data_IF_818574550138
#
_entry.id   IF_818574550138
#
_cell.length_a   1.000
_cell.length_b   1.000
_cell.length_c   1.000
_cell.angle_alpha   90.00
_cell.angle_beta   90.00
_cell.angle_gamma   90.00
#
_symmetry.space_group_name_H-M   'P 1'
#
loop_
_entity.id
_entity.type
_entity.pdbx_description
1 polymer ?
#
# COMPACT_ATOMS: atom_id res chain seq x y z
N UNK A 1 49.07 -25.50 51.62
CA UNK A 1 50.53 -25.57 50.38
C UNK A 1 50.51 -25.06 48.93
N UNK A 2 51.25 -24.09 49.28
CA UNK A 2 52.33 -23.80 48.28
C UNK A 2 52.06 -22.97 46.76
N UNK A 3 52.50 -22.11 46.35
CA UNK A 3 53.37 -21.03 46.13
C UNK A 3 52.85 -20.61 44.42
N UNK A 4 52.87 -19.99 44.05
CA UNK A 4 53.96 -18.82 43.63
C UNK A 4 54.61 -19.12 42.15
N UNK A 5 54.89 -18.46 41.12
CA UNK A 5 54.75 -16.80 41.30
C UNK A 5 54.81 -16.38 39.61
N UNK A 6 54.45 -15.42 39.46
CA UNK A 6 55.25 -13.97 39.35
C UNK A 6 55.93 -13.47 38.00
N UNK A 7 55.93 -12.87 37.46
CA UNK A 7 57.03 -11.48 36.75
C UNK A 7 57.37 -12.20 35.00
N UNK A 8 57.46 -11.41 34.05
CA UNK A 8 57.98 -9.89 33.98
C UNK A 8 57.48 -9.12 32.49
N UNK A 9 57.19 -8.12 32.92
CA UNK A 9 57.95 -7.11 31.64
C UNK A 9 58.90 -6.75 31.44
N UNK A 10 59.32 -6.10 30.42
CA UNK A 10 59.41 -5.24 29.89
C UNK A 10 59.42 -4.64 28.22
N UNK A 11 58.87 -3.55 28.06
CA UNK A 11 59.23 -2.02 27.76
C UNK A 11 60.33 -2.52 27.18
N UNK A 12 60.40 -1.31 25.60
CA UNK A 12 60.97 -0.31 24.97
C UNK A 12 61.11 -0.37 23.66
N UNK A 13 60.95 0.62 23.06
CA UNK A 13 61.57 2.36 22.16
C UNK A 13 61.34 1.99 20.73
N UNK A 14 60.59 3.20 20.39
CA UNK A 14 60.86 4.48 19.66
C UNK A 14 61.74 4.15 18.15
N UNK A 15 61.08 5.00 16.90
CA UNK A 15 61.91 5.81 16.00
C UNK A 15 60.89 6.41 15.49
N UNK A 16 60.48 7.52 15.25
CA UNK A 16 60.10 8.23 14.15
C UNK A 16 60.61 8.18 13.25
N UNK A 17 60.32 8.75 11.93
CA UNK A 17 60.56 9.32 10.93
C UNK A 17 59.74 10.40 10.19
N UNK A 18 59.50 12.02 10.33
CA UNK A 18 59.01 12.60 9.53
C UNK A 18 59.90 12.38 8.22
N UNK A 19 58.38 12.42 6.61
CA UNK A 19 59.35 13.15 5.76
C UNK A 19 58.12 14.31 4.72
N UNK A 20 58.10 15.63 5.25
CA UNK A 20 57.44 16.29 4.51
C UNK A 20 57.63 16.41 3.28
N UNK A 21 56.86 16.50 2.37
CA UNK A 21 57.06 16.99 1.40
C UNK A 21 55.84 17.85 0.59
N UNK A 22 56.43 19.18 0.86
CA UNK A 22 55.38 20.46 0.14
C UNK A 22 55.24 20.22 -1.54
N UNK A 23 54.63 19.89 -2.02
CA UNK A 23 53.69 20.79 -4.03
C UNK A 23 53.00 21.33 -3.71
N UNK A 24 53.02 22.52 -3.73
CA UNK A 24 52.42 23.92 -4.01
C UNK A 24 51.63 23.63 -5.48
N UNK A 25 50.48 23.78 -5.31
CA UNK A 25 49.69 23.70 -6.72
C UNK A 25 48.50 24.73 -6.82
N UNK A 26 48.69 25.93 -6.78
CA UNK A 26 47.70 27.12 -7.01
C UNK A 26 46.66 26.42 -8.23
N UNK A 27 45.49 26.17 -7.80
CA UNK A 27 44.19 26.16 -8.41
C UNK A 27 42.82 26.39 -7.98
N UNK A 28 42.85 27.70 -8.19
CA UNK A 28 41.23 28.53 -7.80
C UNK A 28 40.06 27.85 -8.50
N UNK A 29 39.05 27.55 -7.87
CA UNK A 29 38.26 26.49 -8.20
C UNK A 29 37.29 26.63 -7.28
N UNK A 30 36.28 27.60 -6.49
CA UNK A 30 35.17 27.46 -5.63
C UNK A 30 34.50 27.05 -6.38
N UNK A 31 33.99 25.62 -6.08
CA UNK A 31 32.86 24.69 -6.69
C UNK A 31 32.37 24.47 -4.95
N UNK A 32 31.48 25.35 -3.90
CA UNK A 32 30.45 24.28 -3.28
C UNK A 32 29.74 23.54 -4.09
N UNK A 33 30.22 22.20 -3.62
CA UNK A 33 29.53 20.98 -3.76
C UNK A 33 28.66 20.75 -2.39
N UNK A 34 28.21 21.80 -2.06
CA UNK A 34 26.87 21.58 -1.16
C UNK A 34 25.99 20.74 -2.31
N UNK A 35 25.80 19.33 -2.58
CA UNK A 35 24.96 18.71 -3.24
C UNK A 35 24.15 18.24 -2.18
N UNK A 36 23.15 19.08 -1.94
CA UNK A 36 22.05 18.88 -1.39
C UNK A 36 21.60 17.41 -1.73
N UNK A 37 21.77 16.81 -1.32
CA UNK A 37 21.00 15.30 -1.35
C UNK A 37 19.37 15.70 -0.80
N UNK A 38 18.61 15.56 -1.31
CA UNK A 38 17.24 16.11 -0.65
C UNK A 38 17.45 14.82 -0.67
N UNK A 39 17.41 13.98 1.07
CA UNK A 39 16.93 12.55 1.31
C UNK A 39 15.48 13.01 0.64
N UNK A 40 15.05 12.51 -0.63
CA UNK A 40 13.68 11.88 -1.03
C UNK A 40 13.35 11.09 -0.11
N UNK A 41 12.71 11.79 1.14
CA UNK A 41 11.96 9.97 1.95
C UNK A 41 10.92 9.59 0.99
N UNK A 42 11.03 8.00 0.49
CA UNK A 42 10.12 7.61 0.04
C UNK A 42 8.52 7.85 0.56
N UNK A 43 7.64 8.54 -1.07
CA UNK A 43 6.48 9.17 0.10
C UNK A 43 5.22 8.04 0.63
N UNK A 44 4.91 8.05 0.77
CA UNK A 44 3.85 7.30 1.73
C UNK A 44 2.95 6.62 0.40
N UNK A 45 2.93 5.60 0.24
CA UNK A 45 2.07 4.88 -0.44
C UNK A 45 0.45 4.08 -0.09
N UNK A 46 -0.13 4.49 -0.96
CA UNK A 46 -1.62 3.69 -0.60
C UNK A 46 -2.02 2.49 -0.71
N UNK A 47 -1.58 1.23 0.25
CA UNK A 47 -1.45 -0.09 -0.15
C UNK A 47 -2.98 -0.65 -1.11
N UNK A 48 -3.29 -1.29 -1.89
CA UNK A 48 -3.71 -1.84 -2.87
C UNK A 48 -4.99 -2.69 -1.66
N UNK A 49 -6.06 -2.59 -1.31
CA UNK A 49 -7.08 -2.78 -0.39
C UNK A 49 -7.59 -4.28 -1.70
N UNK A 50 -7.96 -5.43 -0.57
CA UNK A 50 -8.53 -6.74 -1.38
C UNK A 50 -9.80 -6.93 -1.06
N UNK A 51 -10.51 -7.54 -0.47
CA UNK A 51 -11.85 -7.95 -0.52
C UNK A 51 -12.72 -7.04 1.22
N UNK A 52 -11.44 -6.93 1.72
CA UNK A 52 -11.56 -5.85 2.74
C UNK A 52 -11.67 -4.94 2.75
N UNK A 53 -11.95 -4.17 1.83
CA UNK A 53 -12.45 -2.93 1.39
C UNK A 53 -14.13 -3.18 1.58
N UNK A 54 -15.09 -3.63 1.63
CA UNK A 54 -16.19 -3.81 1.62
C UNK A 54 -16.77 -3.99 3.13
N UNK A 55 -15.69 -4.59 3.98
CA UNK A 55 -15.98 -4.47 5.23
C UNK A 55 -15.70 -3.36 6.66
N UNK A 56 -16.55 -2.69 6.81
CA UNK A 56 -16.62 -1.64 7.68
C UNK A 56 -15.82 -2.16 9.18
N UNK A 57 -16.20 -3.32 9.79
CA UNK A 57 -15.89 -3.78 10.71
C UNK A 57 -15.35 -5.69 10.49
N UNK A 58 -14.33 -5.75 10.73
CA UNK A 58 -13.60 -7.25 11.11
C UNK A 58 -12.94 -7.51 11.66
N UNK A 59 -12.99 -8.50 12.47
CA UNK A 59 -12.59 -9.13 13.89
C UNK A 59 -12.31 -10.53 13.94
N UNK A 60 -10.74 -10.78 14.08
CA UNK A 60 -9.96 -11.79 14.00
C UNK A 60 -11.22 -13.26 15.18
N UNK A 61 -11.45 -12.81 16.55
CA UNK A 61 -12.82 -14.02 17.17
C UNK A 61 -13.51 -13.29 17.49
N UNK A 62 -14.12 -12.47 17.61
CA UNK A 62 -15.51 -11.70 17.43
C UNK A 62 -15.69 -10.38 17.77
N UNK A 63 -16.65 -10.19 16.80
CA UNK A 63 -17.57 -8.77 16.89
C UNK A 63 -18.92 -8.57 18.02
N UNK A 64 -18.43 -7.93 18.99
CA UNK A 64 -19.13 -7.60 19.80
C UNK A 64 -19.84 -5.99 19.69
N UNK A 65 -21.32 -6.12 19.87
CA UNK A 65 -21.63 -4.60 20.21
C UNK A 65 -22.77 -4.43 21.55
N UNK A 66 -22.40 -2.87 22.07
CA UNK A 66 -23.57 -2.67 23.27
C UNK A 66 -24.17 -1.53 22.84
N UNK A 67 -25.37 -0.99 22.78
CA UNK A 67 -26.44 0.08 22.20
C UNK A 67 -26.18 0.17 20.64
N UNK A 68 -26.53 1.12 20.42
CA UNK A 68 -27.17 1.31 18.77
C UNK A 68 -26.59 1.63 17.77
N UNK A 69 -25.43 1.13 17.65
CA UNK A 69 -24.43 1.21 16.80
C UNK A 69 -24.94 0.88 15.22
N UNK A 70 -24.23 1.90 14.08
CA UNK A 70 -24.65 2.21 13.04
C UNK A 70 -23.64 1.46 12.04
N UNK A 71 -23.59 0.45 11.17
CA UNK A 71 -22.13 0.10 10.25
C UNK A 71 -22.71 0.52 8.95
N UNK A 72 -22.16 0.98 8.06
CA UNK A 72 -22.39 1.28 6.71
C UNK A 72 -21.28 0.66 5.75
N UNK A 73 -21.14 -0.61 5.52
CA UNK A 73 -20.81 -1.79 5.06
C UNK A 73 -20.55 -2.75 5.51
N UNK A 74 -20.08 -4.11 4.98
CA UNK A 74 -19.95 -5.21 6.05
C UNK A 74 -19.49 -5.56 6.78
N UNK A 75 -19.46 -6.23 7.74
CA UNK A 75 -19.60 -6.60 8.82
C UNK A 75 -19.24 -8.40 9.03
N UNK A 76 -17.50 -8.34 9.84
CA UNK A 76 -16.95 -9.31 9.37
C UNK A 76 -16.88 -10.53 10.52
N UNK A 77 -16.47 -11.63 10.73
CA UNK A 77 -15.51 -12.13 12.07
C UNK A 77 -14.74 -13.63 11.14
N UNK A 78 -13.27 -13.67 11.19
CA UNK A 78 -12.93 -14.74 10.88
C UNK A 78 -11.29 -14.57 11.40
N UNK A 79 -10.36 -16.19 12.31
CA UNK A 79 -11.80 -17.65 11.83
C UNK A 79 -12.59 -17.31 12.91
N UNK A 80 -12.48 -16.57 13.87
CA UNK A 80 -14.06 -16.73 14.70
C UNK A 80 -15.42 -16.40 13.79
N UNK A 81 -16.27 -17.08 14.92
CA UNK A 81 -17.75 -17.20 13.76
C UNK A 81 -18.86 -15.95 15.00
N UNK A 82 -18.55 -15.63 16.16
CA UNK A 82 -19.68 -14.71 16.95
C UNK A 82 -19.56 -13.57 16.62
N UNK A 83 -20.94 -12.78 16.08
CA UNK A 83 -21.23 -11.65 15.85
C UNK A 83 -22.28 -11.67 16.68
N UNK A 84 -22.15 -10.40 17.91
CA UNK A 84 -23.37 -10.25 19.33
C UNK A 84 -23.73 -8.62 18.96
N UNK A 85 -25.15 -8.87 19.60
CA UNK A 85 -25.54 -7.12 20.07
C UNK A 85 -25.94 -6.56 18.29
N UNK A 86 -26.41 -7.02 17.16
CA UNK A 86 -27.01 -7.33 16.40
C UNK A 86 -28.88 -7.53 15.74
N UNK A 87 -29.41 -7.21 16.74
CA UNK A 87 -29.20 -5.93 16.93
C UNK A 87 -29.19 -5.67 18.44
N UNK A 88 -29.30 -4.54 19.39
CA UNK A 88 -30.09 -3.18 18.64
C UNK A 88 -28.57 -2.67 17.75
N UNK A 89 -27.92 -2.99 17.62
CA UNK A 89 -26.90 -2.43 16.30
C UNK A 89 -27.54 -2.50 14.99
N UNK A 90 -27.06 -1.90 14.02
CA UNK A 90 -27.74 -1.51 12.36
C UNK A 90 -26.80 -1.46 11.75
N UNK A 91 -26.97 -2.74 10.65
CA UNK A 91 -26.12 -2.39 9.58
C UNK A 91 -26.69 -2.52 7.79
N UNK A 92 -25.99 -1.76 7.33
CA UNK A 92 -26.47 -1.34 5.84
C UNK A 92 -25.84 -2.65 5.08
N UNK A 93 -24.82 -2.85 5.14
CA UNK A 93 -24.63 -4.31 4.41
C UNK A 93 -24.19 -6.13 4.58
N UNK A 94 -23.65 -6.58 4.93
CA UNK A 94 -23.89 -8.59 5.24
C UNK A 94 -23.11 -8.18 6.09
N UNK A 95 -23.26 -9.44 6.88
CA UNK A 95 -22.88 -10.57 7.87
C UNK A 95 -22.11 -11.78 7.57
N UNK A 96 -21.17 -11.39 7.89
CA UNK A 96 -19.80 -12.59 7.23
C UNK A 96 -19.64 -13.16 8.46
N UNK A 97 -20.22 -14.55 9.47
CA UNK A 97 -20.11 -14.92 10.43
C UNK A 97 -19.03 -16.15 10.12
N UNK A 98 -17.57 -16.48 10.11
CA UNK A 98 -16.58 -17.34 9.85
C UNK A 98 -16.74 -18.14 8.62
N UNK A 99 -17.46 -17.08 7.21
CA UNK A 99 -17.73 -17.93 5.98
C UNK A 99 -16.30 -17.46 5.36
N UNK A 100 -16.45 -17.84 3.79
CA UNK A 100 -15.07 -17.81 2.73
C UNK A 100 -14.89 -16.23 2.94
N UNK A 101 -15.84 -15.46 2.46
CA UNK A 101 -15.88 -14.14 2.21
C UNK A 101 -14.98 -13.27 3.52
N UNK A 102 -15.34 -13.80 5.40
CA UNK A 102 -14.82 -13.02 5.98
C UNK A 102 -13.17 -13.69 6.27
N UNK A 103 -13.10 -15.05 5.59
CA UNK A 103 -11.89 -15.83 5.89
C UNK A 103 -11.16 -15.30 4.73
N UNK A 104 -11.31 -14.81 3.78
CA UNK A 104 -10.42 -13.86 2.91
C UNK A 104 -10.24 -12.08 2.53
N UNK A 105 -11.21 -12.08 2.86
CA UNK A 105 -10.98 -10.50 3.85
C UNK A 105 -10.01 -10.34 5.21
N UNK A 106 -10.01 -11.56 6.13
CA UNK A 106 -8.99 -11.63 6.58
C UNK A 106 -7.70 -12.02 6.16
N UNK A 107 -7.84 -12.30 5.18
CA UNK A 107 -6.04 -12.88 4.30
C UNK A 107 -5.77 -11.61 3.47
N UNK A 108 -6.51 -11.06 2.97
CA UNK A 108 -5.99 -9.96 2.91
C UNK A 108 -5.83 -8.58 3.41
N UNK A 109 -6.51 -8.50 4.91
CA UNK A 109 -6.27 -7.32 5.90
C UNK A 109 -4.82 -7.85 6.53
N UNK A 110 -4.35 -9.11 6.40
CA UNK A 110 -2.90 -9.98 6.62
C UNK A 110 -1.84 -8.98 5.40
N UNK A 111 -2.26 -9.36 4.77
CA UNK A 111 -1.97 -8.95 3.54
C UNK A 111 -1.34 -7.51 3.30
N UNK A 112 -2.52 -6.79 3.78
CA UNK A 112 -2.22 -4.53 3.96
C UNK A 112 -1.37 -4.45 5.14
N UNK A 113 -1.71 -5.26 6.44
CA UNK A 113 -0.83 -4.98 7.27
C UNK A 113 0.70 -4.90 7.01
N UNK A 114 1.16 -6.30 6.46
CA UNK A 114 2.61 -6.38 6.05
C UNK A 114 2.89 -5.54 5.24
N UNK A 115 1.79 -5.10 4.57
CA UNK A 115 2.37 -4.06 3.12
C UNK A 115 3.02 -2.53 4.07
N UNK A 116 2.07 -1.99 5.20
CA UNK A 116 1.87 -1.15 5.61
C UNK A 116 3.30 -0.99 6.53
N UNK A 117 3.51 -2.47 7.26
CA UNK A 117 4.66 -3.02 8.02
C UNK A 117 6.04 -2.58 7.00
N UNK A 118 6.01 -2.99 5.91
CA UNK A 118 6.67 -2.64 4.89
C UNK A 118 7.31 -0.90 4.58
N UNK A 119 6.42 -0.22 4.91
CA UNK A 119 6.67 0.73 4.28
C UNK A 119 8.47 1.61 5.04
N UNK A 120 9.06 2.78 4.60
CA UNK A 120 10.22 3.14 5.17
C UNK A 120 9.26 4.70 5.52
N UNK A 121 10.09 4.73 7.15
CA UNK A 121 9.51 5.76 7.97
C UNK A 121 9.75 7.42 7.20
N UNK A 122 9.36 7.86 7.04
CA UNK A 122 9.48 9.20 6.88
C UNK A 122 9.70 10.45 7.97
N UNK A 123 9.17 9.95 9.26
CA UNK A 123 8.92 10.65 10.45
C UNK A 123 8.91 10.18 11.92
N UNK A 124 9.71 10.58 12.57
CA UNK A 124 9.41 9.51 13.84
C UNK A 124 8.51 10.19 14.75
N UNK A 125 7.51 9.73 15.62
CA UNK A 125 6.78 10.25 16.24
C UNK A 125 6.58 9.56 17.49
N UNK A 126 7.83 9.02 18.25
CA UNK A 126 7.79 7.85 19.24
C UNK A 126 7.84 9.35 20.23
N UNK A 127 6.90 8.88 21.51
CA UNK A 127 6.71 9.43 22.74
C UNK A 127 5.84 11.04 22.35
N UNK A 128 5.25 11.25 21.36
CA UNK A 128 4.84 12.22 20.58
C UNK A 128 3.22 12.10 20.77
N UNK A 129 2.31 13.30 21.40
CA UNK A 129 1.49 13.75 21.24
C UNK A 129 0.50 14.04 19.94
N UNK A 130 -0.36 13.32 19.43
CA UNK A 130 -0.44 13.52 17.70
C UNK A 130 -1.42 14.83 18.18
N UNK A 131 -2.13 14.91 19.10
CA UNK A 131 -2.79 16.46 19.35
C UNK A 131 -2.24 17.08 19.19
N UNK A 132 -2.49 18.00 18.27
CA UNK A 132 -2.97 19.75 17.91
C UNK A 132 -1.22 19.34 16.75
N UNK A 133 -1.46 18.64 16.26
CA UNK A 133 -0.31 18.35 15.19
C UNK A 133 -0.92 19.01 14.07
N UNK A 134 -0.61 19.60 12.64
CA UNK A 134 -1.06 19.30 11.23
C UNK A 134 0.60 18.63 10.74
N UNK A 135 -0.42 17.66 10.20
CA UNK A 135 0.76 16.35 9.49
C UNK A 135 0.78 16.46 7.75
N UNK A 136 1.75 16.73 6.99
CA UNK A 136 1.69 16.27 5.49
C UNK A 136 1.52 14.88 4.86
N UNK A 137 1.22 15.16 3.69
CA UNK A 137 1.39 13.06 3.82
C UNK A 137 3.00 12.60 3.62
N UNK A 138 3.03 11.56 4.25
CA UNK A 138 4.11 10.80 4.88
C UNK A 138 3.64 9.23 5.95
N UNK A 139 5.04 8.65 6.21
CA UNK A 139 5.03 7.22 7.05
C UNK A 139 5.50 7.89 8.45
N UNK A 140 4.32 7.79 9.29
CA UNK A 140 5.11 8.21 10.51
C UNK A 140 5.01 7.03 11.25
N UNK A 141 6.30 6.88 12.20
CA UNK A 141 6.66 5.89 12.64
C UNK A 141 6.94 6.31 14.42
N UNK A 142 6.06 5.05 15.38
CA UNK A 142 5.88 5.39 16.69
C UNK A 142 6.81 3.78 17.05
N UNK A 143 8.10 3.87 17.96
CA UNK A 143 8.46 2.61 18.54
C UNK A 143 8.15 2.12 19.63
N UNK A 144 6.92 3.11 20.34
CA UNK A 144 6.37 2.77 21.58
C UNK A 144 4.73 2.97 21.24
N UNK A 145 3.74 3.17 22.23
CA UNK A 145 2.12 3.41 21.64
C UNK A 145 2.25 4.41 21.58
N UNK A 146 1.09 4.89 20.62
CA UNK A 146 0.95 6.72 19.87
C UNK A 146 -0.49 6.86 20.63
N UNK A 147 -0.49 7.99 21.13
CA UNK A 147 -1.50 8.79 21.84
C UNK A 147 -1.89 9.91 20.94
N UNK A 148 -3.46 9.97 21.30
CA UNK A 148 -4.38 10.86 20.69
C UNK A 148 -5.27 11.75 21.10
N UNK A 149 -5.02 12.90 21.90
CA UNK A 149 -5.84 13.73 22.67
C UNK A 149 -5.88 15.04 22.26
N UNK A 150 -7.34 15.50 21.67
CA UNK A 150 -7.84 16.45 20.69
C UNK A 150 -7.53 16.41 19.33
N UNK A 151 -7.41 17.16 18.58
CA UNK A 151 -7.47 17.34 17.51
C UNK A 151 -6.09 17.10 16.14
N UNK A 152 -6.33 16.63 15.67
CA UNK A 152 -4.76 16.27 14.47
C UNK A 152 -5.58 16.54 13.43
N UNK A 153 -4.77 17.24 12.60
CA UNK A 153 -5.20 17.30 11.32
C UNK A 153 -4.02 17.12 10.13
N UNK A 154 -4.30 16.45 8.87
CA UNK A 154 -4.14 15.99 8.46
C UNK A 154 -4.08 17.10 6.80
N UNK A 155 -3.25 17.06 6.68
CA UNK A 155 -3.05 18.52 5.26
C UNK A 155 -2.67 18.14 4.23
N UNK A 156 -3.39 17.96 2.91
CA UNK A 156 -2.74 17.45 1.98
C UNK A 156 -2.07 18.49 0.81
N UNK A 157 -2.44 19.50 1.45
CA UNK A 157 -1.54 21.24 0.91
C UNK A 157 -1.93 20.30 -1.14
N UNK A 158 -3.11 20.38 -1.16
CA UNK A 158 -3.65 20.51 -2.61
C UNK A 158 -3.08 18.76 -3.34
N UNK A 159 -2.59 18.12 -2.75
CA UNK A 159 -2.00 17.28 -3.74
C UNK A 159 -2.96 15.75 -3.14
N UNK A 160 -3.60 15.57 -4.71
CA UNK A 160 -4.22 14.66 -5.43
C UNK A 160 -3.44 13.26 -4.93
N UNK A 161 -4.69 12.55 -4.13
CA UNK A 161 -3.90 11.14 -4.11
C UNK A 161 -2.10 11.24 -2.70
N UNK A 162 -2.93 12.47 -1.88
CA UNK A 162 -2.22 12.35 -0.58
C UNK A 162 -2.31 11.30 0.40
N UNK A 163 -0.92 10.68 0.95
CA UNK A 163 -1.26 9.62 1.36
C UNK A 163 -0.73 9.38 3.27
N UNK A 164 -1.49 8.92 4.00
CA UNK A 164 -0.62 9.30 5.33
C UNK A 164 -0.65 7.59 5.84
N UNK A 165 0.08 6.92 6.57
CA UNK A 165 0.75 5.93 7.13
C UNK A 165 1.25 6.14 8.46
N UNK A 166 0.18 6.16 10.01
CA UNK A 166 0.85 5.88 10.92
C UNK A 166 1.17 4.12 11.47
N UNK A 167 2.70 4.12 12.12
CA UNK A 167 2.76 2.98 12.27
C UNK A 167 3.53 3.24 13.76
N UNK A 168 2.69 2.15 14.97
CA UNK A 168 3.27 2.06 15.82
C UNK A 168 3.60 0.49 16.08
N UNK A 169 4.63 0.38 17.02
CA UNK A 169 4.95 -1.37 17.26
C UNK A 169 4.01 -1.57 18.80
N UNK A 170 2.71 -0.77 19.16
CA UNK A 170 2.32 -1.03 20.59
C UNK A 170 0.82 -0.65 20.15
N UNK A 171 0.49 0.18 20.83
CA UNK A 171 -0.96 0.57 21.02
C UNK A 171 -1.01 2.01 20.66
N UNK A 172 -2.25 1.83 19.80
CA UNK A 172 -3.22 3.04 19.93
C UNK A 172 -4.23 3.81 20.90
N UNK A 173 -4.27 4.78 21.27
CA UNK A 173 -5.30 5.37 22.57
C UNK A 173 -5.97 6.81 22.13
N UNK A 174 -6.78 6.88 21.72
CA UNK A 174 -7.43 8.03 21.51
C UNK A 174 -8.29 8.70 22.88
N UNK A 175 -7.95 10.11 23.38
CA UNK A 175 -8.62 10.99 24.28
C UNK A 175 -9.72 11.22 24.28
N UNK A 176 -11.20 11.29 24.88
CA UNK A 176 -12.48 11.45 24.87
C UNK A 176 -12.62 12.68 24.31
N UNK A 177 -13.73 12.48 23.04
CA UNK A 177 -13.86 13.71 21.96
C UNK A 177 -12.80 14.25 21.15
N UNK A 178 -11.52 12.85 21.03
CA UNK A 178 -10.38 13.61 20.19
C UNK A 178 -10.70 13.52 18.67
N UNK A 179 -10.23 14.14 17.74
CA UNK A 179 -10.57 14.19 16.34
C UNK A 179 -9.34 14.34 15.28
N UNK A 180 -9.64 13.68 13.81
CA UNK A 180 -8.90 13.55 12.96
C UNK A 180 -9.48 14.44 11.74
N UNK A 181 -8.51 15.67 11.63
CA UNK A 181 -9.63 16.57 10.66
C UNK A 181 -8.58 16.35 9.41
N UNK A 182 -9.18 16.74 8.14
CA UNK A 182 -9.05 16.37 6.88
C UNK A 182 -8.90 17.47 6.33
N UNK A 183 -7.66 18.46 5.73
CA UNK A 183 -7.61 19.37 4.78
C UNK A 183 -7.11 19.62 3.25
N UNK A 184 -7.29 20.67 2.63
CA UNK A 184 -6.77 20.82 1.02
C UNK A 184 -6.64 19.20 0.59
N UNK A 185 -7.63 18.19 0.17
CA UNK A 185 -8.08 17.10 -0.28
C UNK A 185 -7.61 16.22 0.35
N UNK A 186 -6.86 16.04 1.55
CA UNK A 186 -7.08 14.99 2.40
C UNK A 186 -8.27 13.92 2.56
N UNK A 187 -8.15 12.92 1.86
CA UNK A 187 -9.14 11.92 1.79
C UNK A 187 -9.06 10.95 2.82
N UNK A 188 -10.26 10.19 3.73
CA UNK A 188 -10.27 9.18 4.75
C UNK A 188 -9.72 7.87 3.95
N UNK A 189 -9.86 7.34 2.52
CA UNK A 189 -9.81 6.38 1.67
C UNK A 189 -7.75 6.15 2.04
N UNK A 190 -7.09 7.09 2.21
CA UNK A 190 -6.02 7.24 2.30
C UNK A 190 -5.08 7.73 3.35
N UNK A 191 -5.93 7.63 4.46
CA UNK A 191 -5.30 7.50 6.07
C UNK A 191 -5.52 6.07 6.26
N UNK A 192 -4.27 5.70 7.20
CA UNK A 192 -3.72 3.85 7.24
C UNK A 192 -3.90 4.31 8.75
N UNK A 193 -3.81 3.28 10.06
CA UNK A 193 -2.99 3.04 10.81
C UNK A 193 -2.96 1.86 11.41
N UNK A 194 -1.76 1.49 11.10
CA UNK A 194 -0.71 -0.05 11.29
C UNK A 194 -0.30 -0.02 12.59
N UNK A 195 -1.47 -0.82 13.95
CA UNK A 195 -1.13 -0.77 15.45
C UNK A 195 -0.72 -2.10 14.99
N UNK A 196 0.59 -1.94 16.30
CA UNK A 196 1.28 -3.42 16.58
C UNK A 196 0.62 -4.53 17.37
N UNK A 197 -0.38 -3.43 18.69
CA UNK A 197 -0.74 -4.17 19.42
C UNK A 197 -2.28 -4.17 19.18
N UNK A 198 -3.53 -3.40 20.08
CA UNK A 198 -4.80 -2.90 20.09
C UNK A 198 -4.88 -1.15 19.77
N UNK A 199 -6.28 -1.11 19.38
CA UNK A 199 -6.37 0.21 19.32
C UNK A 199 -7.68 0.39 20.22
N UNK A 200 -7.67 2.01 20.68
CA UNK A 200 -8.56 1.91 21.79
C UNK A 200 -8.94 3.31 21.46
N UNK A 201 -10.47 3.88 20.51
CA UNK A 201 -10.80 4.93 20.67
C UNK A 201 -11.88 5.38 21.61
N UNK A 202 -11.49 6.58 22.41
CA UNK A 202 -11.90 6.94 23.73
C UNK A 202 -13.35 7.69 23.17
N UNK A 203 -14.29 7.62 24.55
CA UNK A 203 -15.81 8.10 23.92
C UNK A 203 -15.77 9.24 23.23
N UNK A 204 -16.50 9.54 22.18
CA UNK A 204 -17.08 10.46 21.16
C UNK A 204 -16.04 11.25 20.61
N UNK A 205 -15.11 10.20 20.30
CA UNK A 205 -13.70 10.39 19.28
C UNK A 205 -14.51 10.46 17.93
N UNK A 206 -14.16 11.76 16.98
CA UNK A 206 -14.34 11.37 15.43
C UNK A 206 -13.12 11.00 14.91
N UNK A 207 -13.31 9.84 14.17
CA UNK A 207 -11.38 9.34 13.87
C UNK A 207 -11.82 9.13 12.32
N UNK A 208 -10.85 9.41 11.50
CA UNK A 208 -10.77 9.19 10.43
C UNK A 208 -9.53 8.01 9.66
N UNK A 209 -9.73 7.34 8.66
CA UNK A 209 -8.93 6.19 8.04
C UNK A 209 -9.08 4.86 8.49
N UNK A 210 -8.21 3.90 7.49
CA UNK A 210 -8.08 2.65 7.80
C UNK A 210 -7.31 2.20 9.15
N UNK A 211 -8.17 1.69 10.45
CA UNK A 211 -7.59 0.96 11.43
C UNK A 211 -7.26 -0.35 11.57
N UNK A 212 -5.81 -1.10 11.23
CA UNK A 212 -5.29 -2.00 11.12
C UNK A 212 -4.62 -2.56 12.10
N UNK A 213 -4.82 -3.47 13.16
CA UNK A 213 -4.70 -3.58 14.68
C UNK A 213 -4.47 -5.69 14.75
N UNK A 214 -2.91 -5.32 14.83
CA UNK A 214 -2.45 -6.93 15.22
C UNK A 214 -3.32 -7.76 16.00
N UNK A 215 -3.96 -6.79 17.28
CA UNK A 215 -4.93 -7.86 18.02
C UNK A 215 -6.35 -7.41 18.34
N UNK A 216 -6.59 -6.34 19.05
CA UNK A 216 -8.27 -5.83 18.71
C UNK A 216 -8.24 -4.48 18.79
N UNK A 217 -9.47 -4.05 18.82
CA UNK A 217 -9.99 -2.47 18.37
C UNK A 217 -11.07 -2.62 19.17
N UNK A 218 -11.54 -1.92 20.53
CA UNK A 218 -12.17 -1.21 20.85
C UNK A 218 -12.85 0.44 20.09
N UNK A 219 -13.79 0.51 20.25
CA UNK A 219 -14.83 1.60 20.31
C UNK A 219 -15.62 2.18 21.29
N UNK A 220 -15.24 2.65 22.09
CA UNK A 220 -15.87 3.28 23.45
C UNK A 220 -17.11 3.91 22.92
N UNK A 221 -18.24 4.54 23.71
CA UNK A 221 -19.39 4.86 23.75
C UNK A 221 -19.32 5.89 22.59
N UNK A 222 -20.11 6.03 21.65
CA UNK A 222 -20.07 7.43 20.86
C UNK A 222 -18.89 7.57 19.84
N UNK A 223 -17.78 6.87 20.13
CA UNK A 223 -16.90 7.24 19.12
C UNK A 223 -17.51 6.96 17.75
N UNK A 224 -16.73 7.56 16.77
CA UNK A 224 -17.58 7.48 15.09
C UNK A 224 -15.62 7.33 14.40
N UNK A 225 -15.98 5.93 13.31
CA UNK A 225 -15.23 5.92 12.45
C UNK A 225 -15.33 6.28 10.87
N UNK A 226 -14.78 7.36 10.38
CA UNK A 226 -14.71 7.18 8.85
C UNK A 226 -13.77 6.60 8.08
N UNK A 227 -14.09 5.65 8.24
CA UNK A 227 -12.96 4.15 7.51
C UNK A 227 -13.41 2.78 7.79
N UNK A 228 -12.48 1.97 8.39
CA UNK A 228 -12.06 0.83 8.25
C UNK A 228 -11.93 0.18 10.00
N UNK A 229 -12.49 -0.28 10.39
CA UNK A 229 -12.07 -0.94 12.04
C UNK A 229 -11.59 -2.48 11.99
N UNK A 230 -10.08 -2.98 11.89
CA UNK A 230 -9.98 -4.22 10.80
C UNK A 230 -9.10 -4.86 12.12
N UNK A 231 -9.63 -5.73 12.91
CA UNK A 231 -8.60 -6.56 13.75
C UNK A 231 -8.34 -7.92 13.42
N UNK A 232 -6.97 -7.92 13.38
CA UNK A 232 -6.30 -9.43 12.51
C UNK A 232 -6.42 -10.66 13.28
N UNK A 233 -6.14 -10.67 14.81
CA UNK A 233 -6.23 -11.66 15.55
C UNK A 233 -6.97 -11.67 17.12
N UNK A 234 -7.70 -10.35 17.39
CA UNK A 234 -8.61 -10.14 18.13
C UNK A 234 -9.97 -10.19 17.87
N UNK A 235 -10.49 -9.39 19.12
CA UNK A 235 -11.95 -8.89 18.61
C UNK A 235 -12.27 -7.20 17.97
N UNK A 236 -13.21 -6.96 17.86
CA UNK A 236 -13.69 -5.64 17.78
C UNK A 236 -14.89 -5.20 18.90
N UNK A 237 -14.95 -4.47 19.64
CA UNK A 237 -15.95 -4.07 20.40
C UNK A 237 -16.37 -2.95 20.32
N UNK A 238 -17.74 -2.82 20.14
CA UNK A 238 -18.65 -1.22 20.22
C UNK A 238 -19.62 -0.94 21.10
N UNK A 239 -19.83 -0.03 21.18
CA UNK A 239 -20.94 0.87 21.94
C UNK A 239 -21.50 2.00 21.45
N UNK A 240 -22.74 2.12 20.68
CA UNK A 240 -23.41 3.40 20.39
C UNK A 240 -22.43 4.06 19.23
N UNK A 241 -21.91 3.39 18.74
CA UNK A 241 -20.79 3.73 17.58
C UNK A 241 -21.29 4.03 16.19
N UNK A 242 -20.59 5.18 15.20
CA UNK A 242 -21.11 4.89 14.17
C UNK A 242 -19.98 4.81 12.74
N UNK A 243 -19.89 3.98 12.00
CA UNK A 243 -19.05 3.16 11.38
C UNK A 243 -19.36 3.10 10.14
N UNK A 244 -18.39 3.82 9.11
CA UNK A 244 -19.29 4.30 7.93
C UNK A 244 -17.47 4.15 6.81
N UNK A 245 -17.97 3.25 5.79
CA UNK A 245 -16.69 2.86 4.83
C UNK A 245 -17.23 4.38 4.20
N UNK A 246 -15.58 5.28 3.68
CA UNK A 246 -15.38 6.09 3.50
C UNK A 246 -15.39 5.80 1.78
N UNK A 247 -16.29 7.41 1.47
CA UNK A 247 -16.46 7.38 -0.02
C UNK A 247 -15.44 8.01 -0.63
N UNK A 248 -14.22 7.53 -1.47
CA UNK A 248 -13.28 8.89 -1.76
C UNK A 248 -13.38 9.10 -3.17
N UNK A 249 -13.14 10.38 -3.34
CA UNK A 249 -13.45 10.96 -4.89
C UNK A 249 -12.15 10.64 -5.60
N UNK A 250 -12.39 9.74 -6.80
CA UNK A 250 -10.99 10.35 -7.22
C UNK A 250 -11.13 11.88 -7.65
N UNK A 251 -9.87 12.55 -7.64
CA UNK A 251 -9.20 13.82 -7.42
C UNK A 251 -9.80 14.72 -9.31
N UNK A 252 -10.64 15.50 -8.98
CA UNK A 252 -10.50 16.05 -10.71
C UNK A 252 -9.95 16.48 -11.17
N UNK A 253 -7.83 16.30 -10.67
CA UNK A 253 -6.87 16.59 -11.59
C UNK A 253 -6.19 15.51 -11.49
N UNK A 254 -7.05 14.19 -11.31
CA UNK A 254 -6.26 12.93 -11.65
C UNK A 254 -6.49 12.50 -13.08
N UNK A 255 -5.33 12.73 -13.64
CA UNK A 255 -5.27 11.67 -15.04
C UNK A 255 -5.15 10.24 -15.08
N UNK A 256 -6.67 9.48 -16.02
CA UNK A 256 -6.23 8.28 -15.47
C UNK A 256 -4.88 7.66 -16.56
N UNK A 257 -4.27 6.67 -15.95
CA UNK A 257 -3.38 5.89 -16.64
C UNK A 257 -3.32 5.72 -18.28
N UNK A 258 -2.94 5.69 -19.06
CA UNK A 258 -2.97 5.17 -20.67
C UNK A 258 -2.03 3.70 -20.89
N UNK A 259 -2.24 3.31 -22.04
CA UNK A 259 -1.97 1.77 -22.50
C UNK A 259 -1.67 2.17 -24.05
N UNK A 260 -0.44 1.30 -24.20
CA UNK A 260 -0.10 1.00 -25.59
C UNK A 260 0.40 -0.28 -25.35
N UNK A 261 -0.08 -0.82 -26.54
CA UNK A 261 0.17 -2.10 -26.81
C UNK A 261 1.22 -2.37 -28.14
N UNK A 262 2.04 -2.85 -28.61
CA UNK A 262 3.01 -3.37 -29.74
C UNK A 262 3.57 -5.08 -29.77
N UNK A 263 3.54 -5.56 -30.79
CA UNK A 263 4.07 -6.38 -31.08
C UNK A 263 5.64 -6.18 -31.93
N UNK A 264 6.49 -6.70 -31.50
CA UNK A 264 8.00 -6.42 -32.16
C UNK A 264 9.14 -8.21 -32.36
N UNK A 265 8.92 -8.38 -33.79
CA UNK A 265 8.60 -7.83 -35.09
C UNK A 265 6.98 -7.69 -35.46
N UNK A 266 6.14 -7.09 -35.60
CA UNK A 266 4.97 -6.99 -35.87
C UNK A 266 4.65 -7.69 -37.06
N UNK A 267 5.01 -8.83 -37.77
CA UNK A 267 5.10 -9.63 -38.65
C UNK A 267 6.20 -10.87 -38.51
N UNK A 268 5.79 -12.27 -38.11
CA UNK A 268 6.62 -13.23 -38.69
C UNK A 268 6.29 -14.35 -39.11
N UNK A 269 6.86 -15.23 -39.00
CA UNK A 269 6.65 -16.77 -40.40
C UNK A 269 5.96 -17.47 -39.13
N UNK A 270 4.86 -18.41 -39.55
CA UNK A 270 3.90 -19.63 -38.80
C UNK A 270 5.14 -20.02 -38.18
N UNK A 271 4.93 -19.64 -36.66
CA UNK A 271 5.77 -20.74 -35.49
C UNK A 271 6.50 -19.81 -35.22
N UNK A 272 6.97 -18.82 -35.99
CA UNK A 272 7.87 -17.79 -35.15
C UNK A 272 7.60 -17.23 -33.82
N UNK A 273 8.41 -16.26 -33.23
CA UNK A 273 8.12 -15.30 -32.15
C UNK A 273 7.99 -13.67 -32.43
N UNK A 274 7.46 -13.29 -31.79
CA UNK A 274 7.10 -11.72 -31.58
C UNK A 274 6.62 -11.71 -30.10
N UNK A 275 7.68 -10.40 -29.86
CA UNK A 275 7.49 -10.07 -27.86
C UNK A 275 6.29 -9.28 -28.31
N UNK A 276 5.11 -9.30 -27.41
CA UNK A 276 4.10 -8.40 -26.73
C UNK A 276 4.46 -7.43 -26.34
N UNK A 277 4.66 -6.05 -26.00
CA UNK A 277 4.92 -5.27 -25.24
C UNK A 277 3.19 -4.13 -24.43
N UNK A 278 3.00 -4.19 -23.54
CA UNK A 278 2.01 -3.39 -23.26
C UNK A 278 2.94 -2.44 -22.16
N UNK A 279 3.06 -1.54 -22.52
CA UNK A 279 3.02 0.28 -21.76
C UNK A 279 2.20 0.87 -21.28
N UNK A 280 2.47 0.92 -19.91
CA UNK A 280 1.58 1.75 -19.02
C UNK A 280 2.14 3.03 -18.85
N UNK A 281 1.01 4.24 -18.73
CA UNK A 281 1.97 5.55 -18.65
C UNK A 281 1.02 6.53 -17.25
N UNK A 282 1.74 7.00 -16.36
CA UNK A 282 0.93 7.57 -15.54
C UNK A 282 1.51 9.14 -15.59
N UNK A 283 0.77 9.91 -15.49
CA UNK A 283 1.09 11.41 -15.37
C UNK A 283 1.02 12.15 -14.02
N UNK A 284 0.29 11.30 -13.08
CA UNK A 284 0.00 12.13 -12.28
C UNK A 284 1.47 11.67 -10.97
N UNK A 285 1.66 12.75 -10.11
CA UNK A 285 2.58 13.00 -9.35
C UNK A 285 2.73 11.90 -8.02
N UNK A 286 1.61 11.29 -7.99
CA UNK A 286 1.70 10.01 -7.23
C UNK A 286 1.58 8.48 -7.83
N UNK A 287 1.79 7.30 -7.48
CA UNK A 287 2.29 6.25 -7.91
C UNK A 287 0.25 5.83 -8.63
N UNK A 288 0.05 5.05 -9.48
CA UNK A 288 -1.43 4.33 -10.09
C UNK A 288 -1.32 2.86 -9.91
N UNK A 289 -1.81 2.60 -8.23
CA UNK A 289 -2.05 1.41 -7.95
C UNK A 289 -3.42 0.49 -8.89
N UNK A 290 -2.98 -0.44 -9.29
CA UNK A 290 -4.00 -1.33 -9.61
C UNK A 290 -5.24 -1.35 -8.88
N UNK A 291 -6.23 -1.19 -8.89
CA UNK A 291 -7.89 -1.67 -7.67
C UNK A 291 -8.49 -3.03 -8.32
N UNK A 292 -8.18 -3.41 -9.70
CA UNK A 292 -8.18 -4.89 -9.94
C UNK A 292 -7.27 -5.28 -11.15
N UNK A 293 -7.57 -6.86 -11.36
CA UNK A 293 -6.55 -7.54 -11.90
C UNK A 293 -6.34 -7.22 -13.61
N UNK A 294 -5.52 -6.92 -14.25
CA UNK A 294 -5.73 -6.29 -15.81
C UNK A 294 -5.46 -8.00 -16.45
N UNK A 295 -6.24 -7.95 -16.98
CA UNK A 295 -6.46 -9.48 -18.24
C UNK A 295 -6.62 -8.97 -19.34
N UNK A 296 -5.03 -9.82 -20.56
CA UNK A 296 -5.44 -9.79 -22.22
C UNK A 296 -5.15 -11.07 -22.29
N UNK A 297 -6.76 -10.81 -22.79
CA UNK A 297 -6.81 -12.34 -23.64
C UNK A 297 -6.50 -12.08 -25.27
N UNK A 298 -5.18 -12.94 -25.41
CA UNK A 298 -5.01 -13.04 -26.78
C UNK A 298 -6.13 -14.02 -27.74
N UNK A 299 -5.88 -13.65 -29.24
CA UNK A 299 -6.96 -13.93 -30.22
C UNK A 299 -6.76 -15.18 -30.64
N UNK A 300 -7.84 -16.08 -30.66
CA UNK A 300 -7.63 -17.75 -30.72
C UNK A 300 -6.56 -18.11 -31.71
N UNK A 301 -5.65 -18.69 -31.57
CA UNK A 301 -4.41 -19.51 -32.35
C UNK A 301 -3.14 -18.41 -32.30
N UNK A 302 -3.07 -17.66 -30.76
CA UNK A 302 -1.67 -16.66 -30.77
C UNK A 302 -1.69 -17.01 -29.05
N UNK A 303 -0.39 -17.69 -29.10
CA UNK A 303 0.07 -18.25 -27.97
C UNK A 303 1.21 -17.71 -26.84
N UNK A 304 0.87 -17.46 -25.86
CA UNK A 304 1.78 -16.84 -24.84
C UNK A 304 2.84 -17.88 -24.58
N UNK A 305 4.65 -17.59 -24.92
CA UNK A 305 5.36 -18.82 -24.08
C UNK A 305 5.44 -17.96 -22.37
N UNK A 306 4.96 -18.92 -21.83
CA UNK A 306 5.19 -18.75 -20.20
C UNK A 306 5.89 -18.36 -19.53
N UNK A 307 7.30 -18.82 -19.89
CA UNK A 307 8.77 -18.33 -19.23
C UNK A 307 9.35 -17.17 -19.82
N UNK A 308 8.80 -16.35 -20.93
CA UNK A 308 9.16 -15.24 -21.07
C UNK A 308 8.36 -13.88 -20.57
N UNK A 309 7.05 -14.17 -19.91
CA UNK A 309 6.31 -13.05 -19.10
C UNK A 309 7.65 -12.33 -18.37
N UNK A 310 7.14 -11.14 -18.40
CA UNK A 310 8.03 -10.31 -17.29
C UNK A 310 7.42 -8.83 -17.40
N UNK A 311 7.76 -8.20 -15.99
CA UNK A 311 7.39 -6.60 -15.79
C UNK A 311 8.08 -6.23 -15.22
N UNK A 312 8.29 -4.70 -15.31
CA UNK A 312 8.11 -3.49 -14.32
C UNK A 312 7.45 -2.53 -13.68
N UNK A 313 6.42 -3.22 -13.59
CA UNK A 313 5.29 -2.37 -13.17
C UNK A 313 4.62 -2.80 -11.58
N UNK A 314 6.13 -3.36 -10.98
CA UNK A 314 6.23 -3.52 -9.30
C UNK A 314 7.37 -3.55 -9.17
N UNK A 315 7.12 -3.17 -7.59
CA UNK A 315 8.37 -2.16 -6.73
C UNK A 315 9.22 -3.66 -5.97
N UNK A 316 8.65 -4.57 -6.14
CA UNK A 316 9.06 -5.94 -5.82
C UNK A 316 9.01 -6.48 -6.21
N UNK A 317 10.03 -8.14 -6.46
CA UNK A 317 9.64 -9.12 -7.12
C UNK A 317 9.47 -9.98 -5.72
N UNK A 318 8.15 -10.50 -5.97
CA UNK A 318 7.53 -11.45 -5.12
C UNK A 318 6.62 -12.22 -6.53
N UNK A 319 6.77 -14.09 -6.11
CA UNK A 319 6.26 -14.86 -7.36
C UNK A 319 4.51 -14.89 -6.90
N UNK A 320 3.62 -14.30 -8.10
CA UNK A 320 1.75 -14.60 -8.00
C UNK A 320 1.97 -13.33 -8.86
N UNK A 321 2.60 -12.26 -9.18
CA UNK A 321 2.00 -11.10 -9.78
C UNK A 321 1.51 -11.39 -11.53
N UNK A 322 2.07 -12.44 -12.10
CA UNK A 322 0.97 -12.16 -13.24
C UNK A 322 0.41 -13.39 -13.59
N UNK A 323 -0.54 -13.46 -14.41
CA UNK A 323 -1.80 -14.09 -14.58
C UNK A 323 -1.24 -14.47 -16.49
N UNK A 324 -0.71 -15.61 -16.20
CA UNK A 324 -0.24 -16.43 -17.70
C UNK A 324 -1.18 -17.49 -17.29
N UNK A 325 -1.23 -17.78 -18.98
CA UNK A 325 -2.01 -19.19 -18.94
C UNK A 325 -1.45 -19.11 -21.29
N UNK A 326 -2.09 -20.12 -21.48
CA UNK A 326 -1.59 -20.40 -22.78
C UNK A 326 -2.40 -19.28 -23.81
N UNK A 327 -3.28 -18.57 -23.63
CA UNK A 327 -3.94 -17.99 -24.69
C UNK A 327 -3.97 -16.26 -23.39
N UNK A 328 -3.36 -15.89 -22.36
CA UNK A 328 -3.88 -14.98 -21.24
C UNK A 328 -2.32 -14.20 -21.10
N UNK A 329 -2.39 -13.31 -21.08
CA UNK A 329 -1.11 -12.66 -19.74
C UNK A 329 -1.46 -11.30 -19.05
N UNK A 330 -1.74 -11.21 -18.20
CA UNK A 330 -1.88 -9.76 -17.14
C UNK A 330 -1.35 -9.88 -15.69
N UNK A 331 -1.44 -8.55 -15.17
CA UNK A 331 -0.84 -7.87 -14.09
C UNK A 331 -2.15 -8.72 -12.86
N UNK A 332 -1.91 -8.63 -11.26
CA UNK A 332 -2.27 -8.88 -10.27
C UNK A 332 -2.94 -7.43 -9.86
N UNK A 333 -4.12 -7.69 -9.62
CA UNK A 333 -4.08 -6.41 -8.92
C UNK A 333 -3.49 -5.57 -7.80
N UNK A 334 -2.30 -6.13 -8.05
CA UNK A 334 -1.05 -5.61 -7.09
C UNK A 334 0.02 -4.97 -8.04
N UNK A 335 -0.13 -4.91 -8.93
CA UNK A 335 0.62 -3.79 -9.54
C UNK A 335 0.46 -2.10 -9.59
N UNK A 336 1.72 -1.91 -9.63
CA UNK A 336 2.09 -0.12 -10.02
C UNK A 336 2.77 0.08 -10.81
N UNK A 337 1.96 1.35 -11.38
CA UNK A 337 2.21 1.61 -12.03
C UNK A 337 3.25 3.26 -12.13
N UNK A 338 4.63 3.60 -11.96
CA UNK A 338 5.49 4.62 -11.03
C UNK A 338 4.96 6.07 -11.12
N UNK A 339 5.04 7.01 -10.17
CA UNK A 339 4.72 8.66 -9.97
C UNK A 339 5.43 9.35 -11.72
N UNK A 340 4.90 9.78 -12.34
CA UNK A 340 5.74 10.40 -13.19
C UNK A 340 6.07 9.62 -14.55
N UNK A 341 6.08 8.41 -14.63
CA UNK A 341 6.59 7.08 -15.15
C UNK A 341 6.03 6.62 -15.52
N UNK A 342 6.37 5.81 -15.89
CA UNK A 342 6.13 4.13 -17.14
C UNK A 342 6.56 2.71 -16.51
N UNK A 343 5.68 1.70 -17.08
CA UNK A 343 5.98 0.58 -16.45
C UNK A 343 5.50 -0.53 -17.88
N UNK A 344 6.15 -1.81 -18.22
CA UNK A 344 5.80 -2.25 -18.63
C UNK A 344 5.35 -3.78 -18.19
N UNK A 345 4.91 -4.35 -19.52
CA UNK A 345 4.81 -6.10 -19.19
C UNK A 345 4.99 -6.62 -20.60
N UNK A 346 5.53 -7.92 -20.42
CA UNK A 346 6.16 -7.81 -21.93
C UNK A 346 5.95 -9.52 -22.11
N UNK A 347 6.04 -10.53 -23.54
CA UNK A 347 5.40 -11.34 -23.21
C UNK A 347 6.31 -12.22 -24.79
N UNK A 348 6.65 -13.13 -25.32
CA UNK A 348 7.20 -13.69 -26.02
C UNK A 348 5.35 -14.75 -26.80
N UNK A 349 4.92 -14.43 -27.74
CA UNK A 349 3.77 -15.21 -28.61
C UNK A 349 4.46 -15.47 -29.68
N UNK A 350 3.71 -16.61 -30.15
CA UNK A 350 3.81 -16.95 -31.19
C UNK A 350 2.22 -17.82 -31.72
N UNK A 351 2.14 -18.01 -33.26
CA UNK A 351 0.85 -18.92 -33.85
C UNK A 351 1.56 -19.51 -34.65
N UNK A 352 1.33 -20.82 -35.01
CA UNK A 352 1.68 -22.14 -35.87
C UNK A 352 0.60 -21.60 -36.95
N UNK A 353 -0.31 -21.00 -37.56
CA UNK A 353 -1.23 -20.55 -38.68
C UNK A 353 -0.98 -18.94 -38.93
N UNK A 354 -0.87 -19.11 -40.12
CA UNK A 354 -0.85 -17.91 -41.13
C UNK A 354 -1.96 -16.87 -41.03
N UNK A 355 -1.91 -15.75 -40.58
CA UNK A 355 -3.32 -14.84 -40.29
C UNK A 355 -2.93 -13.34 -39.61
N UNK A 356 -3.74 -13.05 -39.65
CA UNK A 356 -3.66 -11.36 -38.70
C UNK A 356 -4.60 -11.12 -37.36
N UNK A 357 -3.71 -11.44 -36.60
CA UNK A 357 -4.02 -11.60 -34.99
C UNK A 357 -3.99 -9.84 -34.49
N UNK A 358 -5.36 -9.64 -34.45
CA UNK A 358 -5.85 -8.41 -33.64
C UNK A 358 -6.01 -8.47 -32.48
N UNK A 359 -5.44 -8.05 -31.30
CA UNK A 359 -5.38 -8.20 -29.84
C UNK A 359 -5.51 -7.08 -29.07
N UNK A 360 -6.54 -6.47 -28.10
CA UNK A 360 -7.00 -5.37 -27.94
C UNK A 360 -7.57 -5.53 -26.44
N UNK A 361 -7.02 -4.70 -25.72
CA UNK A 361 -7.62 -4.40 -24.63
C UNK A 361 -8.59 -3.37 -24.37
N UNK A 362 -10.19 -3.05 -23.90
CA UNK A 362 -10.78 -2.04 -24.12
C UNK A 362 -10.36 -0.85 -23.32
N UNK A 363 -11.24 0.10 -23.42
CA UNK A 363 -11.48 0.92 -22.56
C UNK A 363 -11.97 0.55 -20.97
N UNK A 364 -11.56 1.03 -19.91
CA UNK A 364 -11.34 0.54 -18.37
C UNK A 364 -11.02 -0.51 -18.22
N UNK A 365 -10.04 -1.69 -19.37
CA UNK A 365 -9.66 -2.76 -18.52
C UNK A 365 -8.51 -2.28 -17.46
N UNK A 366 -7.61 -1.67 -17.82
CA UNK A 366 -7.01 -0.74 -16.28
C UNK A 366 -7.60 -0.27 -15.69
N UNK A 367 -7.97 -0.55 -14.38
CA UNK A 367 -8.37 0.11 -13.14
C UNK A 367 -7.65 0.15 -12.31
N UNK A 368 -7.17 1.22 -11.62
CA UNK A 368 -6.66 1.78 -11.02
C UNK A 368 -7.40 3.16 -10.08
N UNK A 369 -6.68 3.38 -8.65
CA UNK A 369 -6.95 4.55 -7.78
C UNK A 369 -7.13 6.10 -8.69
N UNK A 370 -6.26 6.38 -9.63
CA UNK A 370 -5.99 7.56 -10.59
C UNK A 370 -7.47 7.31 -11.83
N UNK A 371 -8.43 6.23 -11.71
CA UNK A 371 -8.98 6.05 -12.22
C UNK A 371 -8.53 4.91 -13.23
N UNK A 372 -9.96 4.41 -14.34
CA UNK A 372 -9.52 3.32 -15.96
C UNK A 372 -9.09 4.25 -16.84
N UNK A 373 -8.27 3.75 -17.64
CA UNK A 373 -7.68 3.91 -19.13
C UNK A 373 -9.30 4.48 -19.92
N UNK A 374 -9.27 5.62 -20.59
CA UNK A 374 -10.20 6.13 -20.97
C UNK A 374 -10.28 5.84 -22.73
N UNK A 375 -9.07 5.11 -22.85
CA UNK A 375 -9.08 4.27 -24.44
C UNK A 375 -8.50 3.19 -24.72
N UNK A 376 -8.99 2.44 -25.81
CA UNK A 376 -8.37 0.92 -25.78
C UNK A 376 -6.78 1.03 -26.35
N UNK A 377 -6.28 0.01 -25.90
CA UNK A 377 -4.73 -0.50 -26.56
C UNK A 377 -4.98 -1.41 -27.48
N UNK A 378 -4.16 -1.90 -28.85
CA UNK A 378 -5.02 -2.68 -29.57
C UNK A 378 -3.79 -2.41 -30.01
N UNK A 379 -3.46 -3.54 -30.76
CA UNK A 379 -2.15 -4.60 -31.59
C UNK A 379 -2.01 -5.07 -32.60
N UNK A 380 -1.89 -5.44 -33.44
CA UNK A 380 -2.25 -6.75 -34.29
C UNK A 380 -0.94 -7.41 -35.33
N UNK A 381 -0.59 -8.46 -34.85
CA UNK A 381 0.12 -9.38 -35.21
C UNK A 381 -0.01 -9.90 -36.85
N UNK A 382 1.04 -9.89 -37.68
CA UNK A 382 0.78 -10.25 -38.74
C UNK A 382 1.68 -11.71 -39.25
N UNK A 383 0.93 -13.02 -39.68
CA UNK A 383 1.81 -13.98 -39.86
C UNK A 383 1.80 -14.75 -41.08
N UNK A 384 3.13 -14.62 -41.46
CA UNK A 384 3.17 -15.27 -42.58
C UNK A 384 3.61 -17.20 -42.95
#
# INVERSE_FOLDING_TARGET
MTRIGTLFKPLSWLTALLLAALVAGCGTGSGDQNANQANTAAAAIAPTLGTEKDFAVLGGQTVTNTGPSVITGNLGVSPGAAITGFPPGFLTGQKHAGDTQALQAQNDTITLYDDLAGQACTSDVTGQELGGMTLVPGVYCSTSSAQLTGELTLDAGGKAGAVWVFKTVSTLTTGSGSSVLLKNGAQPCNVFWKIGSSATLGTNTSFVGNIVALTSIALTTGAKVSGRALARNGEVTMDSNLVTLPTCDIPATSKPPTMVKTFSPGTIKAGGTSTLTITFSNANDTPANLTGPLIDTLPSGLVVVASSVSTTCIEKLVSGWFIVDTGIVGLTAEGLIPANGTCTVTADVTAPVAGSYRNSLPAGALQTNHGNNAAAAVATLTVN
#
